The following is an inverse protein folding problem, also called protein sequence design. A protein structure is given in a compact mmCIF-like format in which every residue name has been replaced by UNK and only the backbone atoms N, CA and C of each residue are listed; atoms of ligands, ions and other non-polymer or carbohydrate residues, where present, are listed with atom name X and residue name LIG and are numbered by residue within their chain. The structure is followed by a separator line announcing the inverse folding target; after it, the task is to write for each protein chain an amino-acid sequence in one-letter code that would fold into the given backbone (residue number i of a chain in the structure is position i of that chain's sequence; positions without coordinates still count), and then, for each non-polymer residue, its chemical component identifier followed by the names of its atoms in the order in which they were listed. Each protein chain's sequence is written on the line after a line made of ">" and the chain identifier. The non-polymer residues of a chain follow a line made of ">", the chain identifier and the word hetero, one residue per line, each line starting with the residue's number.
data_IF_263115880127
#
_entry.id   IF_263115880127
#
_cell.length_a   1.000
_cell.length_b   1.000
_cell.length_c   1.000
_cell.angle_alpha   90.00
_cell.angle_beta   90.00
_cell.angle_gamma   90.00
#
_symmetry.space_group_name_H-M   'P 1'
#
loop_
_entity.id
_entity.type
_entity.pdbx_description
1 polymer ?
#
# COMPACT_ATOMS: atom_id res chain seq x y z
N UNK A 1 -51.00 -2.06 -3.19
CA UNK A 1 -49.45 -1.58 -3.80
C UNK A 1 -48.96 -2.27 -3.05
N UNK A 2 -47.85 -2.87 -3.10
CA UNK A 2 -46.77 -3.36 -2.04
C UNK A 2 -45.34 -3.13 -2.91
N UNK A 3 -44.83 -2.20 -2.19
CA UNK A 3 -43.64 -1.59 -2.92
C UNK A 3 -42.18 -2.25 -2.28
N UNK A 4 -42.08 -3.20 -3.40
CA UNK A 4 -40.64 -4.20 -2.38
C UNK A 4 -39.51 -3.28 -2.61
N UNK A 5 -38.70 -2.64 -1.85
CA UNK A 5 -37.63 -2.09 -1.58
C UNK A 5 -36.81 -3.69 -1.80
N UNK A 6 -35.66 -3.53 -2.54
CA UNK A 6 -34.83 -4.48 -2.71
C UNK A 6 -33.69 -3.44 -2.14
N UNK A 7 -32.62 -4.63 -1.37
CA UNK A 7 -31.10 -4.06 -1.30
C UNK A 7 -30.39 -4.54 -1.84
N UNK A 8 -30.33 -3.86 -2.99
CA UNK A 8 -29.31 -5.08 -4.20
C UNK A 8 -27.80 -3.78 -4.61
N UNK A 9 -28.34 -2.46 -4.31
CA UNK A 9 -27.22 -1.38 -5.10
C UNK A 9 -25.68 -1.29 -4.47
N UNK A 10 -25.75 -2.38 -3.26
CA UNK A 10 -24.69 -1.69 -2.28
C UNK A 10 -23.74 -3.21 -3.21
N UNK A 11 -23.65 -4.11 -3.16
CA UNK A 11 -23.15 -5.73 -3.09
C UNK A 11 -22.40 -5.43 -4.96
N UNK A 12 -23.47 -5.04 -5.77
CA UNK A 12 -23.00 -4.74 -7.23
C UNK A 12 -22.21 -3.31 -7.37
N UNK A 13 -22.45 -2.03 -6.34
CA UNK A 13 -21.32 -1.21 -7.06
C UNK A 13 -19.87 -1.63 -6.49
N UNK A 14 -19.74 -2.90 -4.89
CA UNK A 14 -18.17 -3.28 -4.86
C UNK A 14 -17.87 -4.05 -5.74
N UNK A 15 -18.54 -4.80 -6.33
CA UNK A 15 -17.95 -5.80 -7.07
C UNK A 15 -17.52 -4.73 -8.52
N UNK A 16 -18.23 -4.22 -8.89
CA UNK A 16 -17.75 -3.01 -10.35
C UNK A 16 -16.55 -2.46 -9.53
N UNK A 17 -16.40 -1.43 -8.39
CA UNK A 17 -15.36 -1.05 -7.92
C UNK A 17 -13.71 -1.80 -7.98
N UNK A 18 -14.43 -2.98 -7.32
CA UNK A 18 -13.16 -3.97 -7.42
C UNK A 18 -12.88 -4.45 -8.51
N UNK A 19 -13.28 -4.65 -9.63
CA UNK A 19 -13.59 -4.86 -11.04
C UNK A 19 -12.39 -3.77 -11.81
N UNK A 20 -13.07 -2.78 -11.58
CA UNK A 20 -12.26 -1.45 -12.24
C UNK A 20 -10.53 -1.36 -11.43
N UNK A 21 -10.66 -1.21 -10.33
CA UNK A 21 -8.96 -1.83 -9.45
C UNK A 21 -8.58 -2.85 -10.05
N UNK A 22 -8.83 -4.15 -10.03
CA UNK A 22 -8.06 -5.13 -10.34
C UNK A 22 -7.44 -4.54 -12.00
N UNK A 23 -8.32 -4.35 -13.24
CA UNK A 23 -7.85 -3.90 -14.33
C UNK A 23 -7.04 -2.72 -14.19
N UNK A 24 -7.33 -2.00 -13.18
CA UNK A 24 -5.68 -0.76 -13.22
C UNK A 24 -4.51 -1.57 -12.68
N UNK A 25 -4.79 -2.52 -11.89
CA UNK A 25 -3.42 -2.76 -10.92
C UNK A 25 -2.81 -3.77 -12.25
N UNK A 26 -3.74 -4.77 -13.09
CA UNK A 26 -2.70 -5.27 -13.94
C UNK A 26 -2.50 -4.40 -14.97
N UNK A 27 -3.00 -3.41 -15.24
CA UNK A 27 -2.34 -2.06 -16.53
C UNK A 27 -1.23 -1.31 -15.48
N UNK A 28 -1.02 -1.50 -14.40
CA UNK A 28 0.18 -0.52 -13.43
C UNK A 28 1.11 -2.02 -13.56
N UNK A 29 0.81 -2.86 -13.13
CA UNK A 29 1.93 -3.71 -12.58
C UNK A 29 2.86 -4.33 -14.20
N UNK A 30 2.02 -3.76 -15.22
CA UNK A 30 2.78 -4.03 -16.45
C UNK A 30 3.57 -3.09 -17.02
N UNK A 31 3.30 -1.82 -16.67
CA UNK A 31 4.06 -0.57 -16.50
C UNK A 31 5.26 -0.72 -15.04
N UNK A 32 5.24 -1.56 -14.39
CA UNK A 32 6.35 -1.54 -13.09
C UNK A 32 6.94 -2.34 -13.96
N UNK A 33 6.88 -3.49 -15.01
CA UNK A 33 7.85 -4.14 -15.24
C UNK A 33 8.56 -3.31 -16.16
N UNK A 34 8.16 -2.84 -17.15
CA UNK A 34 8.70 -1.76 -18.04
C UNK A 34 9.46 -0.61 -17.40
N UNK A 35 9.31 -0.14 -16.40
CA UNK A 35 9.85 0.88 -15.54
C UNK A 35 11.21 -0.33 -14.61
N UNK A 36 11.01 -1.01 -14.61
CA UNK A 36 12.30 -2.02 -14.07
C UNK A 36 13.25 -2.61 -15.33
N UNK A 37 13.05 -2.87 -16.42
CA UNK A 37 13.57 -2.99 -17.62
C UNK A 37 14.67 -1.56 -17.92
N UNK A 38 13.76 -0.63 -18.24
CA UNK A 38 14.55 1.09 -18.11
C UNK A 38 14.84 1.26 -16.98
N UNK A 39 15.26 1.07 -15.75
CA UNK A 39 15.83 1.14 -14.55
C UNK A 39 17.15 0.45 -15.19
N UNK A 40 17.15 -1.38 -14.93
CA UNK A 40 17.82 -1.64 -15.59
C UNK A 40 19.10 -1.62 -16.36
N UNK A 41 18.55 -1.25 -17.25
CA UNK A 41 19.31 -0.29 -18.89
C UNK A 41 20.47 0.85 -18.21
N UNK A 42 19.27 1.32 -17.87
CA UNK A 42 20.04 3.25 -17.51
C UNK A 42 21.26 2.50 -16.50
N UNK A 43 20.94 1.91 -15.51
CA UNK A 43 22.27 1.52 -14.95
C UNK A 43 23.17 0.85 -15.71
N UNK A 44 23.12 -0.43 -16.70
CA UNK A 44 24.09 -0.83 -17.43
C UNK A 44 24.72 0.35 -18.25
N UNK A 45 24.00 1.36 -18.72
CA UNK A 45 24.92 2.22 -19.77
C UNK A 45 24.70 3.78 -18.74
N UNK A 46 25.04 3.74 -17.54
CA UNK A 46 24.93 5.05 -16.59
C UNK A 46 26.45 6.10 -16.88
N UNK A 47 27.09 5.70 -17.44
CA UNK A 47 28.08 6.76 -18.30
C UNK A 47 27.51 7.39 -19.41
N UNK A 48 26.46 6.93 -20.36
CA UNK A 48 25.67 7.49 -20.96
C UNK A 48 24.72 8.47 -20.65
N UNK A 49 24.33 8.69 -19.28
CA UNK A 49 23.29 9.05 -19.15
C UNK A 49 23.78 10.48 -18.44
N UNK A 50 23.02 12.16 -18.86
CA UNK A 50 23.02 13.44 -17.87
C UNK A 50 22.29 13.07 -16.88
N UNK A 51 22.87 13.71 -16.00
CA UNK A 51 21.97 13.91 -14.34
C UNK A 51 20.88 14.63 -14.59
N UNK A 52 20.45 15.18 -15.43
CA UNK A 52 19.68 15.56 -15.87
C UNK A 52 18.04 14.34 -16.50
N UNK A 53 18.51 13.17 -17.79
CA UNK A 53 18.10 12.21 -17.61
C UNK A 53 17.56 11.39 -16.34
N UNK A 54 18.39 10.95 -15.40
CA UNK A 54 18.34 9.82 -14.77
C UNK A 54 17.18 10.77 -13.73
N UNK A 55 17.68 12.19 -13.45
CA UNK A 55 16.07 12.62 -12.65
C UNK A 55 14.91 12.79 -13.32
N UNK A 56 14.90 12.98 -14.73
CA UNK A 56 13.69 12.96 -15.23
C UNK A 56 12.97 11.15 -15.10
N UNK A 57 14.08 10.50 -15.18
CA UNK A 57 13.02 8.89 -14.69
C UNK A 57 13.26 8.68 -13.54
N UNK A 58 13.62 9.58 -12.37
CA UNK A 58 13.50 8.80 -10.97
C UNK A 58 12.22 9.61 -11.21
N UNK A 59 12.02 11.15 -11.25
CA UNK A 59 10.20 11.62 -11.24
C UNK A 59 9.49 10.58 -11.82
N UNK A 60 9.12 10.34 -12.90
CA UNK A 60 8.29 9.15 -13.35
C UNK A 60 8.07 8.04 -12.91
N UNK A 61 8.82 7.47 -12.56
CA UNK A 61 9.38 6.25 -11.37
C UNK A 61 8.05 6.83 -10.25
N UNK A 62 8.75 7.63 -9.59
CA UNK A 62 7.77 7.69 -8.55
C UNK A 62 6.51 8.61 -8.80
N UNK A 63 6.24 9.44 -10.16
CA UNK A 63 5.09 9.51 -9.96
C UNK A 63 3.63 7.63 -10.37
N UNK A 64 4.52 6.91 -10.71
CA UNK A 64 3.94 5.86 -11.36
C UNK A 64 3.52 5.25 -10.08
N UNK A 65 4.18 5.14 -8.93
CA UNK A 65 3.81 4.65 -7.61
C UNK A 65 2.51 5.81 -6.99
N UNK A 66 2.95 6.82 -7.18
CA UNK A 66 1.50 7.77 -6.62
C UNK A 66 0.81 7.74 -7.25
N UNK A 67 0.60 7.19 -8.55
CA UNK A 67 -0.72 6.68 -9.30
C UNK A 67 -1.07 5.55 -8.71
N UNK A 68 -0.76 4.64 -8.10
CA UNK A 68 -1.20 3.51 -7.73
C UNK A 68 -1.94 3.80 -6.46
N UNK A 69 -1.36 4.96 -5.42
CA UNK A 69 -1.85 5.08 -4.20
C UNK A 69 -2.66 5.95 -4.37
N UNK A 70 -2.83 6.53 -5.01
CA UNK A 70 -4.17 7.98 -5.69
C UNK A 70 -5.32 6.55 -5.82
N UNK A 71 -5.35 5.79 -6.72
CA UNK A 71 -6.36 4.72 -7.15
C UNK A 71 -6.58 4.16 -5.95
N UNK A 72 -5.65 3.63 -5.14
CA UNK A 72 -6.02 2.87 -3.77
C UNK A 72 -6.80 3.55 -2.95
N UNK A 73 -6.86 5.12 -2.75
CA UNK A 73 -7.66 5.79 -2.02
C UNK A 73 -9.04 5.92 -2.40
N UNK A 74 -9.10 6.29 -3.43
CA UNK A 74 -10.15 6.28 -4.50
C UNK A 74 -10.87 4.75 -3.88
N UNK A 75 -10.47 3.62 -4.11
CA UNK A 75 -11.16 2.47 -3.56
C UNK A 75 -11.37 2.67 -2.00
N UNK A 76 -10.34 2.86 -1.57
CA UNK A 76 -10.67 3.07 -0.22
C UNK A 76 -12.03 3.72 0.40
N UNK A 77 -12.49 4.78 -0.28
CA UNK A 77 -13.44 5.50 0.17
C UNK A 77 -14.52 4.95 0.01
N UNK A 78 -14.46 3.72 -1.27
CA UNK A 78 -15.84 3.04 -1.76
C UNK A 78 -15.94 1.95 -0.69
N UNK A 79 -14.85 1.13 -0.36
CA UNK A 79 -14.85 0.21 0.55
C UNK A 79 -13.44 -0.32 1.29
N UNK A 80 -12.89 0.17 1.78
CA UNK A 80 -11.47 0.22 2.43
C UNK A 80 -11.36 -1.16 3.02
N UNK A 81 -12.16 -2.10 3.41
CA UNK A 81 -12.00 -3.46 3.55
C UNK A 81 -11.26 -4.62 2.54
N UNK A 82 -11.65 -3.80 1.30
CA UNK A 82 -11.36 -4.46 -0.31
C UNK A 82 -9.61 -4.38 0.08
N UNK A 83 -9.44 -2.76 0.53
CA UNK A 83 -7.88 -2.70 0.35
C UNK A 83 -7.19 -3.74 2.11
N UNK A 84 -7.98 -4.36 2.49
CA UNK A 84 -6.87 -4.90 4.02
C UNK A 84 -7.43 -6.30 3.43
N UNK A 85 -8.15 -6.59 2.84
CA UNK A 85 -8.47 -7.91 2.53
C UNK A 85 -8.56 -8.13 0.82
N UNK A 86 -7.54 -7.79 0.18
CA UNK A 86 -7.57 -7.46 -1.22
C UNK A 86 -7.58 -8.79 -2.35
N UNK A 87 -8.48 -9.50 -2.81
CA UNK A 87 -8.69 -10.17 -3.90
C UNK A 87 -7.57 -10.48 -4.97
N UNK A 88 -7.41 -9.22 -5.04
CA UNK A 88 -6.18 -9.40 -6.93
C UNK A 88 -4.90 -9.60 -5.96
N UNK A 89 -4.29 -9.64 -4.92
CA UNK A 89 -2.90 -10.30 -4.62
C UNK A 89 -2.74 -11.03 -3.79
N UNK A 90 -2.15 -12.22 -4.34
CA UNK A 90 -2.09 -13.93 -3.60
C UNK A 90 -1.72 -14.05 -1.46
N UNK A 91 -1.83 -14.81 -1.28
CA UNK A 91 -1.84 -15.19 -0.06
C UNK A 91 -0.58 -14.51 0.27
N UNK A 92 0.71 -15.33 -0.56
CA UNK A 92 2.16 -14.56 -0.42
C UNK A 92 2.37 -13.56 -0.33
N UNK A 93 2.13 -12.58 -1.20
CA UNK A 93 2.11 -11.44 -1.65
C UNK A 93 1.41 -10.94 0.27
N UNK A 94 0.41 -11.00 0.16
CA UNK A 94 -0.15 -10.78 1.18
C UNK A 94 0.79 -10.75 3.08
N UNK A 95 1.74 -11.82 3.01
CA UNK A 95 2.21 -11.78 4.40
C UNK A 95 3.35 -10.52 3.92
N UNK A 96 3.91 -9.81 3.37
CA UNK A 96 4.36 -8.69 3.38
C UNK A 96 4.10 -7.35 3.99
N UNK A 97 2.33 -7.76 3.78
CA UNK A 97 1.71 -6.46 4.02
C UNK A 97 1.50 -5.86 5.65
N UNK A 98 1.71 -4.24 5.79
CA UNK A 98 1.49 -3.68 7.14
C UNK A 98 0.00 -3.58 7.30
N UNK A 99 0.12 -2.06 6.97
CA UNK A 99 -1.23 -1.27 6.36
C UNK A 99 -1.77 -1.34 5.69
N UNK A 100 -2.17 -2.30 4.97
CA UNK A 100 -2.91 -1.82 3.34
C UNK A 100 -1.72 -1.79 2.09
N UNK A 101 -0.19 -2.37 2.66
CA UNK A 101 0.41 -2.42 1.63
C UNK A 101 2.05 -2.90 2.15
N UNK A 102 2.76 -2.60 1.84
CA UNK A 102 4.44 -2.68 2.30
C UNK A 102 4.88 -1.99 3.30
N UNK A 103 5.20 -2.03 4.22
CA UNK A 103 5.98 -1.38 5.76
C UNK A 103 7.29 -0.56 4.77
N UNK A 104 6.82 0.91 5.36
CA UNK A 104 7.86 1.70 4.67
C UNK A 104 9.10 1.53 5.10
N UNK A 105 9.89 1.18 6.20
CA UNK A 105 11.19 0.94 6.82
C UNK A 105 11.80 0.05 6.11
N UNK A 106 11.05 -0.88 5.20
CA UNK A 106 11.42 -1.91 3.82
C UNK A 106 12.26 -1.38 3.39
N UNK A 107 12.00 0.04 2.76
CA UNK A 107 12.89 0.57 1.66
C UNK A 107 13.72 1.21 2.41
N UNK A 108 14.50 1.24 3.54
CA UNK A 108 15.49 1.58 3.79
C UNK A 108 16.73 0.03 3.87
N UNK A 109 16.03 -1.05 4.35
CA UNK A 109 16.55 -2.17 4.23
C UNK A 109 16.98 -2.68 2.58
N UNK A 110 16.32 -2.50 1.86
CA UNK A 110 16.40 -2.30 0.22
C UNK A 110 17.34 -1.51 0.07
N UNK A 111 17.40 -0.48 0.45
CA UNK A 111 18.55 0.60 0.10
C UNK A 111 19.83 0.09 0.52
N UNK A 112 19.83 -0.18 1.77
CA UNK A 112 21.20 -0.80 2.04
C UNK A 112 21.69 -1.92 1.61
N UNK A 113 21.15 -2.83 0.79
CA UNK A 113 21.35 -4.31 0.08
C UNK A 113 22.19 -3.72 -1.16
N UNK A 114 21.91 -2.38 -1.74
CA UNK A 114 22.26 -2.26 -3.14
C UNK A 114 23.29 -0.76 -2.89
N UNK A 115 23.19 0.06 -2.04
CA UNK A 115 24.26 1.18 -1.91
C UNK A 115 25.12 0.75 -0.80
N UNK A 116 26.73 0.69 -1.21
CA UNK A 116 27.26 0.91 -0.26
C UNK A 116 27.59 1.69 0.60
N UNK A 117 28.09 1.41 1.84
CA UNK A 117 28.07 2.80 2.89
C UNK A 117 28.85 3.67 2.30
N UNK A 118 30.10 3.25 1.78
CA UNK A 118 31.18 4.10 0.94
C UNK A 118 30.98 4.91 0.15
N UNK A 119 29.42 4.43 -0.65
CA UNK A 119 29.06 4.95 -1.68
C UNK A 119 28.40 6.55 -1.45
N UNK A 120 27.89 6.71 0.20
CA UNK A 120 27.02 7.57 0.38
C UNK A 120 28.10 8.68 1.45
N UNK A 121 27.65 10.00 1.18
CA UNK A 121 28.33 11.03 1.71
C UNK A 121 28.47 11.08 3.23
N UNK A 122 28.91 11.37 3.94
CA UNK A 122 28.79 11.59 5.64
C UNK A 122 27.16 12.52 5.22
N UNK A 123 27.01 13.35 5.19
CA UNK A 123 25.73 13.98 5.36
C UNK A 123 24.70 12.92 4.74
N UNK A 124 24.58 12.31 3.52
CA UNK A 124 23.71 11.40 2.83
C UNK A 124 23.24 10.29 4.22
N UNK A 125 24.55 9.86 4.66
CA UNK A 125 23.85 9.23 6.30
C UNK A 125 23.71 9.69 7.49
N UNK A 126 24.19 10.35 7.55
CA UNK A 126 22.94 11.38 8.52
C UNK A 126 21.68 11.72 8.24
N UNK A 127 21.32 12.20 7.08
CA UNK A 127 20.01 12.53 6.74
C UNK A 127 19.24 11.03 6.56
N UNK A 128 19.97 10.19 6.45
CA UNK A 128 18.89 8.91 6.58
C UNK A 128 18.84 8.21 7.48
N UNK A 129 19.59 8.31 8.28
CA UNK A 129 19.52 7.72 10.32
C UNK A 129 18.86 8.69 10.55
N UNK A 130 18.53 9.80 10.52
CA UNK A 130 17.46 10.95 11.07
C UNK A 130 16.55 10.75 10.47
N UNK A 131 15.67 10.38 9.46
CA UNK A 131 14.94 9.92 8.48
C UNK A 131 14.32 8.37 8.84
N UNK A 132 14.85 7.33 9.06
CA UNK A 132 14.53 6.25 9.67
C UNK A 132 14.30 6.12 10.99
N UNK A 133 15.17 6.73 11.80
CA UNK A 133 14.54 7.41 13.24
C UNK A 133 13.40 8.18 13.05
N UNK A 134 13.08 9.43 12.92
CA UNK A 134 11.27 10.07 11.96
C UNK A 134 10.56 8.75 11.85
N UNK A 135 10.22 7.87 10.61
CA UNK A 135 9.82 7.10 10.42
C UNK A 135 9.27 5.95 11.39
N UNK A 136 9.99 5.48 12.18
CA UNK A 136 10.03 4.33 13.14
C UNK A 136 9.06 4.76 14.37
N UNK A 137 8.85 6.44 14.22
CA UNK A 137 7.73 7.29 15.55
C UNK A 137 6.81 6.86 14.79
N UNK A 138 6.55 7.59 13.48
CA UNK A 138 5.35 7.80 12.40
C UNK A 138 4.77 6.50 12.28
N UNK A 139 5.51 5.18 12.14
CA UNK A 139 5.11 3.87 12.03
C UNK A 139 4.45 3.29 13.11
N UNK A 140 5.01 3.53 14.25
CA UNK A 140 4.95 2.92 15.18
C UNK A 140 3.11 3.94 15.89
N UNK A 141 3.21 4.93 15.76
CA UNK A 141 1.92 6.02 15.99
C UNK A 141 1.00 5.40 14.84
N UNK A 142 1.00 4.85 13.64
CA UNK A 142 0.01 4.74 12.52
C UNK A 142 -0.47 2.70 13.13
N UNK A 143 0.71 2.35 13.85
CA UNK A 143 0.35 0.99 14.49
C UNK A 143 -1.00 1.05 15.59
N UNK A 144 -0.32 2.22 16.68
CA UNK A 144 -1.41 2.38 17.41
C UNK A 144 -2.65 2.99 17.06
N UNK A 145 -2.74 3.70 16.15
CA UNK A 145 -4.14 4.32 15.67
C UNK A 145 -4.69 2.81 14.90
N UNK A 146 -3.97 1.66 14.49
CA UNK A 146 -4.75 0.85 14.10
C UNK A 146 -5.28 0.23 15.07
N UNK A 147 -4.53 -0.51 16.53
CA UNK A 147 -4.78 -1.15 17.30
C UNK A 147 -5.82 -0.56 18.19
N UNK A 148 -6.18 0.85 18.09
CA UNK A 148 -7.09 1.58 18.98
C UNK A 148 -8.44 2.10 18.35
N UNK A 149 -8.17 1.62 16.49
CA UNK A 149 -9.33 1.65 15.73
C UNK A 149 -10.35 0.31 15.62
N UNK A 150 -9.14 -0.92 16.21
CA UNK A 150 -9.67 -1.93 15.95
C UNK A 150 -10.60 -2.33 17.52
N UNK A 151 -10.01 -2.27 18.39
CA UNK A 151 -10.35 -2.48 20.33
C UNK A 151 -11.38 -1.98 20.18
N UNK A 152 -11.72 -0.49 19.55
CA UNK A 152 -12.89 0.41 19.83
C UNK A 152 -13.87 -0.98 19.70
N UNK A 153 -14.31 -1.52 18.38
CA UNK A 153 -15.18 -2.25 17.69
C UNK A 153 -15.06 -3.77 18.42
N UNK A 154 -13.61 -4.01 19.20
CA UNK A 154 -13.85 -5.49 19.83
C UNK A 154 -14.19 -5.18 21.61
N UNK A 155 -14.57 -4.46 21.70
CA UNK A 155 -14.28 -3.44 23.26
C UNK A 155 -16.31 -3.28 23.32
N UNK A 156 -16.55 -3.24 22.23
CA UNK A 156 -17.93 -2.47 21.99
C UNK A 156 -19.11 -3.69 22.55
N UNK A 157 -19.83 -3.57 23.13
CA UNK A 157 -20.67 -4.56 23.98
C UNK A 157 -22.05 -4.84 22.76
N UNK A 158 -22.35 -3.35 22.37
CA UNK A 158 -23.46 -3.87 21.19
C UNK A 158 -22.55 -4.59 19.53
N UNK A 159 -21.78 -4.92 19.36
CA UNK A 159 -21.27 -6.04 18.38
C UNK A 159 -21.06 -6.91 18.92
N UNK A 160 -20.44 -7.34 20.24
CA UNK A 160 -19.94 -8.25 20.69
C UNK A 160 -21.77 -9.16 21.06
N UNK A 161 -22.60 -8.54 21.34
CA UNK A 161 -24.18 -8.74 21.43
C UNK A 161 -24.79 -9.27 20.01
N UNK A 162 -24.25 -8.29 19.14
CA UNK A 162 -24.89 -8.96 17.83
C UNK A 162 -24.32 -9.86 16.82
N UNK A 163 -23.00 -9.65 17.32
CA UNK A 163 -22.39 -11.40 16.32
C UNK A 163 -22.96 -12.42 17.23
N UNK A 164 -23.37 -12.33 18.69
CA UNK A 164 -23.69 -13.75 19.35
C UNK A 164 -25.00 -14.00 18.92
N UNK A 165 -25.84 -12.72 18.71
CA UNK A 165 -27.05 -12.89 17.88
C UNK A 165 -27.37 -13.27 16.97
N UNK A 166 -26.51 -12.74 15.85
CA UNK A 166 -26.31 -13.68 14.59
C UNK A 166 -26.64 -15.03 14.32
N UNK A 167 -26.88 -15.72 15.19
CA UNK A 167 -27.49 -17.20 15.56
C UNK A 167 -28.36 -17.01 15.02
N UNK A 168 -29.13 -15.75 15.69
CA UNK A 168 -30.84 -15.82 15.90
C UNK A 168 -31.37 -14.56 15.46
N UNK A 169 -31.99 -14.70 14.61
CA UNK A 169 -32.54 -13.32 13.42
C UNK A 169 -33.66 -12.92 13.87
N UNK A 170 -33.68 -11.36 13.94
CA UNK A 170 -35.06 -10.49 13.78
C UNK A 170 -34.59 -9.52 13.53
N UNK A 171 -35.35 -8.67 12.23
CA UNK A 171 -35.50 -7.53 11.50
C UNK A 171 -35.19 -6.17 12.16
N UNK A 172 -34.85 -6.03 13.55
CA UNK A 172 -35.17 -4.27 14.26
C UNK A 172 -33.73 -4.27 14.48
N UNK A 173 -32.61 -4.78 14.78
CA UNK A 173 -31.20 -5.13 15.01
C UNK A 173 -30.33 -4.84 14.03
N UNK A 174 -30.64 -4.30 12.87
CA UNK A 174 -29.64 -3.78 11.95
C UNK A 174 -29.05 -2.41 11.62
N UNK A 175 -29.77 -1.78 12.01
CA UNK A 175 -29.49 -0.27 11.97
C UNK A 175 -28.40 0.02 13.12
N UNK A 176 -27.97 -0.55 14.11
CA UNK A 176 -27.05 -0.28 14.94
C UNK A 176 -26.06 -0.73 14.68
N UNK A 177 -26.07 -2.17 13.95
CA UNK A 177 -24.38 -2.44 13.57
C UNK A 177 -24.01 -1.80 12.54
N UNK A 178 -24.68 -1.20 11.04
CA UNK A 178 -24.49 -0.50 10.53
C UNK A 178 -23.76 0.68 10.94
N UNK A 179 -24.08 1.47 11.91
CA UNK A 179 -23.97 2.66 12.67
C UNK A 179 -21.85 2.35 13.15
N UNK A 180 -21.82 1.14 14.05
CA UNK A 180 -20.81 0.60 14.31
C UNK A 180 -19.59 0.54 13.05
N UNK A 181 -20.16 -0.32 12.17
CA UNK A 181 -19.51 -0.45 10.79
C UNK A 181 -19.16 0.74 10.01
N UNK A 182 -20.03 1.69 9.88
CA UNK A 182 -19.89 3.24 9.35
C UNK A 182 -18.43 3.51 10.51
N UNK A 183 -18.50 3.26 11.76
CA UNK A 183 -17.36 3.86 12.67
C UNK A 183 -16.27 3.18 12.61
N UNK A 184 -16.10 1.97 12.48
CA UNK A 184 -14.73 0.96 11.89
C UNK A 184 -14.17 1.41 10.57
N UNK A 185 -14.92 1.43 9.58
CA UNK A 185 -14.77 2.04 8.44
C UNK A 185 -14.00 3.26 8.32
N UNK A 186 -14.59 4.34 8.82
CA UNK A 186 -14.03 5.74 8.50
C UNK A 186 -12.62 5.41 9.45
N UNK A 187 -12.41 4.92 11.02
CA UNK A 187 -11.17 4.86 11.38
C UNK A 187 -10.34 3.69 10.49
N UNK A 188 -10.41 2.88 9.93
CA UNK A 188 -9.59 2.32 8.91
C UNK A 188 -9.17 2.98 7.95
N UNK A 189 -10.13 4.09 7.05
CA UNK A 189 -9.78 4.79 6.05
C UNK A 189 -8.58 5.44 6.35
N UNK A 190 -9.17 6.42 7.68
CA UNK A 190 -7.77 7.21 8.19
C UNK A 190 -6.17 6.92 8.31
N UNK A 191 -6.46 5.57 9.12
CA UNK A 191 -5.65 4.70 9.06
C UNK A 191 -4.50 4.46 8.10
N UNK A 192 -5.41 3.42 7.10
CA UNK A 192 -4.51 3.70 5.35
C UNK A 192 -4.08 5.09 5.10
N UNK A 193 -5.28 5.95 4.97
CA UNK A 193 -4.48 7.15 4.45
C UNK A 193 -3.24 7.61 5.06
N UNK A 194 -3.15 7.58 6.61
CA UNK A 194 -2.02 8.16 7.04
C UNK A 194 -0.77 6.60 6.60
N UNK A 195 -0.66 5.60 6.55
CA UNK A 195 -0.14 4.68 6.31
C UNK A 195 0.55 4.93 4.92
N UNK A 196 -0.46 5.27 3.54
CA UNK A 196 -0.29 5.50 2.41
C UNK A 196 0.41 7.04 1.97
N UNK A 197 -0.10 7.86 2.60
CA UNK A 197 0.95 9.34 3.33
C UNK A 197 2.03 9.27 3.32
N UNK A 198 2.72 8.07 4.52
CA UNK A 198 3.93 7.67 4.79
C UNK A 198 5.14 6.98 3.92
N UNK A 199 4.11 5.95 3.20
CA UNK A 199 5.10 5.05 1.89
C UNK A 199 5.61 6.67 1.41
N UNK A 200 4.48 7.02 0.29
CA UNK A 200 4.68 8.42 0.01
C UNK A 200 5.94 9.42 -0.11
N UNK A 201 5.44 9.80 1.48
CA UNK A 201 6.58 10.98 1.89
C UNK A 201 8.06 10.32 1.68
N UNK A 202 7.99 8.65 2.46
CA UNK A 202 9.40 8.35 2.55
C UNK A 202 10.18 8.20 1.47
N UNK A 203 9.22 7.47 0.21
CA UNK A 203 9.34 7.46 -1.28
C UNK A 203 10.25 8.65 -1.21
N UNK A 204 9.83 9.92 -1.44
CA UNK A 204 10.14 11.33 -1.50
C UNK A 204 11.44 11.84 -1.40
N UNK A 205 11.05 11.79 0.21
CA UNK A 205 12.12 12.30 0.76
C UNK A 205 13.69 11.40 0.63
N UNK A 206 13.95 10.00 0.64
CA UNK A 206 14.99 9.17 0.48
C UNK A 206 15.06 9.72 -1.12
N UNK A 207 14.58 10.06 -1.95
CA UNK A 207 14.98 10.38 -3.63
C UNK A 207 15.85 11.94 -3.23
N UNK A 208 14.82 12.90 -2.13
CA UNK A 208 15.67 14.07 -2.29
C UNK A 208 16.88 13.78 -1.42
N UNK A 209 17.35 12.79 -0.84
CA UNK A 209 18.45 12.98 -0.31
C UNK A 209 19.76 12.04 -0.94
N UNK A 210 19.21 11.33 -1.81
CA UNK A 210 20.38 10.33 -2.84
C UNK A 210 20.29 11.32 -3.76
N UNK A 211 21.91 11.43 -4.53
CA UNK A 211 22.37 11.58 -6.10
C UNK A 211 21.24 10.89 -7.00
N UNK A 212 21.40 11.15 -8.21
CA UNK A 212 20.30 10.54 -9.65
C UNK A 212 20.67 8.79 -9.36
N UNK A 213 22.00 8.87 -9.56
CA UNK A 213 22.46 7.48 -9.58
C UNK A 213 21.92 6.45 -8.60
N UNK A 214 22.44 6.93 -7.56
CA UNK A 214 21.85 6.43 -5.80
C UNK A 214 20.30 5.68 -5.95
N UNK A 215 19.19 6.88 -6.70
CA UNK A 215 18.16 6.76 -7.07
C UNK A 215 17.89 5.80 -7.66
N UNK A 216 18.36 5.67 -9.01
CA UNK A 216 18.36 4.58 -10.10
C UNK A 216 18.44 3.49 -9.61
N UNK A 217 19.80 2.80 -8.84
CA UNK A 217 19.86 1.96 -7.97
C UNK A 217 18.73 1.51 -7.10
N UNK A 218 18.17 2.55 -5.98
CA UNK A 218 17.39 2.16 -5.22
C UNK A 218 16.44 1.71 -5.88
N UNK A 219 15.81 2.46 -7.02
CA UNK A 219 14.13 2.41 -7.53
C UNK A 219 14.63 1.37 -8.25
N UNK A 220 15.33 0.76 -9.11
CA UNK A 220 15.90 -0.48 -9.53
C UNK A 220 15.37 -2.06 -8.23
N UNK A 221 15.55 -1.30 -7.32
CA UNK A 221 15.80 -2.85 -6.08
C UNK A 221 14.53 -3.06 -5.61
N UNK A 222 14.09 -1.77 -5.36
CA UNK A 222 12.51 -1.81 -5.01
C UNK A 222 11.68 -2.01 -6.00
N UNK A 223 11.13 -2.15 -7.14
CA UNK A 223 11.04 -2.35 -8.60
C UNK A 223 10.91 -4.13 -8.05
N UNK A 224 12.74 -4.71 -8.57
CA UNK A 224 13.12 -6.16 -8.57
C UNK A 224 12.40 -6.77 -7.27
N UNK A 225 12.69 -6.05 -6.00
CA UNK A 225 12.01 -6.90 -5.19
C UNK A 225 10.27 -7.25 -4.94
N UNK A 226 9.50 -6.13 -5.35
CA UNK A 226 7.62 -6.14 -5.40
C UNK A 226 7.93 -7.22 -6.80
N UNK A 227 8.17 -7.24 -7.69
CA UNK A 227 7.95 -8.15 -9.26
C UNK A 227 8.40 -9.45 -8.40
N UNK A 228 9.83 -9.75 -7.93
CA UNK A 228 9.75 -11.02 -7.48
C UNK A 228 8.64 -11.72 -6.34
N UNK A 229 8.29 -10.80 -4.93
CA UNK A 229 7.25 -11.38 -4.65
C UNK A 229 6.09 -11.73 -5.28
N UNK A 230 5.80 -11.07 -6.50
CA UNK A 230 4.52 -10.97 -7.16
C UNK A 230 4.47 -12.10 -8.26
N UNK A 231 6.19 -12.55 -8.25
CA UNK A 231 6.26 -13.61 -9.16
C UNK A 231 6.07 -15.05 -8.51
N UNK A 232 6.62 -15.11 -7.45
CA UNK A 232 7.11 -15.98 -6.20
C UNK A 232 5.33 -16.18 -6.25
N UNK A 233 4.34 -15.46 -5.59
CA UNK A 233 3.39 -15.77 -4.95
C UNK A 233 2.52 -16.24 -6.63
N UNK A 234 2.47 -15.79 -8.09
CA UNK A 234 1.63 -16.67 -8.61
C UNK A 234 2.38 -17.80 -9.05
N UNK A 235 3.52 -18.05 -8.72
CA UNK A 235 4.06 -19.48 -8.47
C UNK A 235 3.60 -20.96 -7.74
N UNK A 236 3.41 -20.23 -6.68
CA UNK A 236 2.60 -20.85 -5.17
C UNK A 236 1.48 -20.81 -5.61
N UNK A 237 0.68 -20.35 -6.12
CA UNK A 237 -0.63 -20.53 -6.61
C UNK A 237 -0.81 -21.56 -7.50
N UNK A 238 -0.43 -21.54 -8.87
CA UNK A 238 -0.27 -22.12 -9.45
C UNK A 238 0.18 -23.89 -9.26
N UNK A 239 1.10 -24.10 -8.04
CA UNK A 239 1.54 -25.54 -8.03
C UNK A 239 0.65 -26.92 -6.94
N UNK A 240 -0.48 -26.10 -6.75
CA UNK A 240 -1.55 -26.28 -5.98
C UNK A 240 -2.81 -26.63 -7.30
#
# INVERSE_FOLDING_TARGET
>A
MSSKHSPSGSSSNNISCSRDFEIFLQGWLLRQHRFHELLQTTLQNIEDHKEDDLNVLVSKVLSHYHQYYERKSEMATHNVFLVFSPPWFTPFEKTFFWVGGFRPSLAFKVLETVINGEELTEQQRQRLDMLKDDLAREEADVAREMASTQEKVATDQAVMEAVKKMENRIDGEIVEMDAILRGLRSGMEIVLSCADSLRVATAGKVTQILNPVQCIKFLAAVTKLQLRIRTKGMQLIGSN
#
